data_IF_087705243083
#
_entry.id   IF_087705243083
#
_cell.length_a   1.000
_cell.length_b   1.000
_cell.length_c   1.000
_cell.angle_alpha   90.00
_cell.angle_beta   90.00
_cell.angle_gamma   90.00
#
_symmetry.space_group_name_H-M   'P 1'
#
loop_
_entity.id
_entity.type
_entity.pdbx_description
1 polymer ?
#
# COMPACT_ATOMS: atom_id res chain seq x y z
N UNK A 1 -10.60 -8.37 9.43
CA UNK A 1 -9.60 -7.93 9.44
C UNK A 1 -8.72 -8.58 8.05
N UNK A 2 -8.82 -10.36 7.87
CA UNK A 2 -7.85 -10.50 7.44
C UNK A 2 -8.80 -10.14 5.71
N UNK A 3 -10.19 -10.59 5.54
CA UNK A 3 -10.90 -10.10 4.36
C UNK A 3 -10.73 -8.62 3.93
N UNK A 4 -10.46 -7.11 4.60
CA UNK A 4 -10.50 -6.32 4.47
C UNK A 4 -9.17 -6.10 3.61
N UNK A 5 -8.12 -6.99 4.18
CA UNK A 5 -6.38 -6.70 3.67
C UNK A 5 -6.64 -7.66 2.13
N UNK A 6 -7.24 -8.59 2.01
CA UNK A 6 -7.25 -9.24 0.65
C UNK A 6 -8.03 -8.42 -0.19
N UNK A 7 -9.14 -7.62 0.26
CA UNK A 7 -9.61 -6.78 -1.04
C UNK A 7 -8.48 -5.21 -1.16
N UNK A 8 -7.88 -4.78 -0.34
CA UNK A 8 -7.30 -3.72 -0.35
C UNK A 8 -6.07 -3.98 -1.22
N UNK A 9 -5.74 -5.71 -1.00
CA UNK A 9 -4.40 -6.26 -2.07
C UNK A 9 -5.07 -6.58 -3.33
N UNK A 10 -6.43 -6.79 -3.72
CA UNK A 10 -6.99 -7.17 -4.88
C UNK A 10 -7.25 -5.66 -5.45
N UNK A 11 -7.60 -4.51 -4.44
CA UNK A 11 -8.02 -2.98 -5.22
C UNK A 11 -6.40 -2.61 -5.54
N UNK A 12 -5.42 -3.11 -4.54
CA UNK A 12 -4.28 -2.58 -5.01
C UNK A 12 -3.08 -2.52 -6.59
N UNK A 13 -3.53 -4.49 -6.39
CA UNK A 13 -2.92 -4.79 -7.56
C UNK A 13 -3.76 -4.70 -8.84
N UNK A 14 -5.00 -4.61 -8.89
CA UNK A 14 -5.61 -4.22 -9.99
C UNK A 14 -5.27 -2.27 -10.26
N UNK A 15 -5.58 -1.78 -9.77
CA UNK A 15 -4.99 -0.27 -9.74
C UNK A 15 -3.66 -0.08 -10.10
N UNK A 16 -2.95 -1.02 -9.52
CA UNK A 16 -1.63 -1.00 -9.95
C UNK A 16 -1.49 -1.44 -11.73
N UNK A 17 -2.33 -2.41 -12.06
CA UNK A 17 -2.46 -3.01 -13.35
C UNK A 17 -2.61 -1.66 -14.49
N UNK A 18 -4.08 -0.97 -13.74
CA UNK A 18 -4.27 0.21 -15.13
C UNK A 18 -3.23 1.45 -14.86
N UNK A 19 -2.62 1.58 -13.53
CA UNK A 19 -1.76 2.43 -12.92
C UNK A 19 -0.28 2.41 -14.32
N UNK A 20 0.09 1.14 -14.49
CA UNK A 20 1.14 0.43 -15.28
C UNK A 20 0.46 0.67 -16.69
N UNK A 21 -0.88 0.58 -16.77
CA UNK A 21 -1.28 1.36 -18.65
C UNK A 21 -0.73 2.44 -18.90
N UNK A 22 -0.73 3.62 -18.22
CA UNK A 22 -0.46 4.89 -17.94
C UNK A 22 0.58 4.97 -17.87
N UNK A 23 1.48 4.41 -17.16
CA UNK A 23 2.58 5.10 -16.42
C UNK A 23 3.96 3.85 -16.74
N UNK A 24 5.09 3.92 -17.55
CA UNK A 24 5.82 2.74 -17.76
C UNK A 24 6.41 2.10 -15.68
N UNK A 25 6.51 0.93 -15.71
CA UNK A 25 7.12 0.52 -14.39
C UNK A 25 8.25 0.76 -13.57
N UNK A 26 9.25 1.16 -14.98
CA UNK A 26 9.92 1.35 -14.55
C UNK A 26 10.50 2.79 -13.77
N UNK A 27 9.71 3.99 -14.41
CA UNK A 27 9.29 5.34 -13.61
C UNK A 27 8.57 5.33 -12.53
N UNK A 28 7.58 4.20 -12.51
CA UNK A 28 7.01 3.68 -11.00
C UNK A 28 7.95 3.85 -10.26
N UNK A 29 8.74 2.89 -10.39
CA UNK A 29 10.26 2.18 -9.25
C UNK A 29 10.88 3.32 -8.90
N UNK A 30 11.39 4.33 -10.21
CA UNK A 30 12.32 5.31 -9.96
C UNK A 30 12.01 6.17 -9.09
N UNK A 31 10.57 6.64 -9.30
CA UNK A 31 9.61 7.82 -8.41
C UNK A 31 9.31 7.25 -6.82
N UNK A 32 8.94 6.05 -6.65
CA UNK A 32 9.39 5.29 -5.31
C UNK A 32 10.42 5.19 -4.95
N UNK A 33 11.66 4.77 -5.47
CA UNK A 33 12.68 4.87 -4.94
C UNK A 33 13.08 6.19 -4.55
N UNK A 34 13.11 7.26 -4.73
CA UNK A 34 13.59 8.51 -4.77
C UNK A 34 13.24 9.24 -3.30
N UNK A 35 14.44 9.87 -2.55
CA UNK A 35 14.66 10.04 -1.88
C UNK A 35 13.76 11.33 -1.78
N UNK A 36 13.05 11.64 -0.47
CA UNK A 36 12.68 12.68 0.50
C UNK A 36 11.45 12.74 1.08
N UNK A 37 10.97 13.55 1.66
CA UNK A 37 10.18 13.24 3.34
C UNK A 37 9.19 12.61 3.19
N UNK A 38 7.98 11.55 3.59
CA UNK A 38 6.60 11.47 3.37
C UNK A 38 5.90 11.41 3.04
N UNK A 39 6.03 12.96 3.25
CA UNK A 39 4.82 14.03 2.52
C UNK A 39 4.94 13.88 1.00
N UNK A 40 6.40 14.17 0.47
CA UNK A 40 6.94 14.03 -0.99
C UNK A 40 6.51 12.11 -1.30
N UNK A 41 6.89 11.67 -0.66
CA UNK A 41 6.59 10.17 -0.80
C UNK A 41 5.00 10.30 -1.14
N UNK A 42 4.18 10.48 -0.44
CA UNK A 42 2.48 10.14 -0.70
C UNK A 42 2.35 10.94 -1.47
N UNK A 43 2.85 11.87 -1.56
CA UNK A 43 2.28 12.85 -2.59
C UNK A 43 2.73 11.94 -4.40
N UNK A 44 3.96 12.07 -4.34
CA UNK A 44 4.34 11.06 -6.04
C UNK A 44 3.63 9.47 -5.73
N UNK A 45 2.87 9.08 -4.90
CA UNK A 45 2.55 7.78 -4.89
C UNK A 45 0.94 8.15 -5.23
N UNK A 46 0.34 9.46 -4.56
CA UNK A 46 -1.06 9.63 -5.12
C UNK A 46 -1.01 10.18 -7.05
N UNK A 47 -0.07 10.91 -7.47
CA UNK A 47 -0.06 11.47 -8.68
C UNK A 47 0.56 9.98 -9.28
N UNK A 48 1.45 9.29 -9.25
CA UNK A 48 2.02 8.19 -10.37
C UNK A 48 1.02 6.98 -10.05
N UNK A 49 0.14 6.79 -8.62
CA UNK A 49 -0.64 5.48 -8.53
C UNK A 49 -2.02 5.94 -7.74
N UNK A 50 -2.74 6.44 -8.95
CA UNK A 50 -4.01 7.18 -8.36
C UNK A 50 -4.88 6.18 -8.36
N UNK A 51 -5.25 4.99 -9.26
CA UNK A 51 -6.32 3.95 -9.71
C UNK A 51 -5.68 3.13 -8.68
N UNK A 52 -4.52 2.89 -8.15
CA UNK A 52 -4.31 1.65 -7.20
C UNK A 52 -4.30 2.28 -5.52
N UNK A 53 -4.64 3.89 -5.53
CA UNK A 53 -5.12 4.39 -4.01
C UNK A 53 -6.77 4.09 -4.20
N UNK A 54 -7.49 5.07 -5.14
CA UNK A 54 -8.87 4.65 -5.28
C UNK A 54 -9.42 3.32 -5.18
N UNK A 55 -8.97 2.35 -5.77
CA UNK A 55 -9.18 1.24 -5.44
C UNK A 55 -8.90 0.34 -3.91
N UNK A 56 -7.99 0.72 -3.49
CA UNK A 56 -8.00 0.64 -1.92
C UNK A 56 -8.79 1.35 -1.32
N UNK A 57 -8.68 2.90 -1.63
CA UNK A 57 -9.91 3.26 -0.48
C UNK A 57 -11.39 2.76 -0.77
N UNK A 58 -11.61 2.42 -2.17
CA UNK A 58 -12.62 1.78 -2.17
C UNK A 58 -12.67 0.64 -1.37
N UNK A 59 -11.79 -0.13 -1.35
CA UNK A 59 -12.22 -1.65 -1.25
C UNK A 59 -12.07 -1.31 0.89
N UNK A 60 -11.37 -0.20 1.21
CA UNK A 60 -11.26 0.18 2.37
C UNK A 60 -12.69 0.39 3.13
N UNK A 61 -13.76 1.38 1.98
CA UNK A 61 -14.70 1.82 2.43
C UNK A 61 -15.55 0.75 2.19
N UNK A 62 -15.90 -0.03 1.50
CA UNK A 62 -16.76 -1.10 1.18
C UNK A 62 -17.37 -1.49 2.44
N UNK A 63 -18.79 -1.56 2.53
CA UNK A 63 -19.27 -2.24 3.61
C UNK A 63 -19.42 -3.53 3.61
N UNK A 64 -18.40 -3.83 4.67
CA UNK A 64 -18.22 -5.28 4.89
C UNK A 64 -19.23 -6.45 5.94
N UNK A 65 -19.53 -7.31 5.24
CA UNK A 65 -20.63 -8.01 6.35
C UNK A 65 -20.10 -8.40 7.76
N UNK A 66 -18.91 -7.70 8.60
CA UNK A 66 -18.94 -7.48 9.76
C UNK A 66 -18.56 -6.14 10.04
N UNK A 67 -19.54 -5.77 10.82
CA UNK A 67 -19.48 -4.07 10.88
C UNK A 67 -18.59 -3.78 11.90
N UNK A 68 -16.96 -3.17 11.57
CA UNK A 68 -15.74 -2.73 12.40
C UNK A 68 -16.70 -1.33 12.24
N UNK A 69 -16.52 -0.51 13.42
CA UNK A 69 -16.55 0.80 13.67
C UNK A 69 -15.77 1.75 12.03
N UNK A 70 -16.13 2.92 11.67
CA UNK A 70 -15.69 3.62 10.87
C UNK A 70 -14.27 4.17 10.62
N UNK A 71 -13.61 4.40 12.28
CA UNK A 71 -12.75 5.22 12.83
C UNK A 71 -11.64 4.08 12.79
N UNK A 72 -12.08 2.17 13.05
CA UNK A 72 -10.96 1.53 13.15
C UNK A 72 -10.78 1.27 11.40
N UNK A 73 -11.36 1.23 10.43
CA UNK A 73 -11.49 1.04 9.39
C UNK A 73 -10.53 2.31 8.78
N UNK A 74 -10.60 3.74 9.12
CA UNK A 74 -9.93 4.52 8.53
C UNK A 74 -8.34 4.54 9.25
N UNK A 75 -8.37 4.02 10.81
CA UNK A 75 -7.07 4.49 11.07
C UNK A 75 -6.34 2.44 10.78
N UNK A 76 -7.07 1.29 9.97
CA UNK A 76 -6.21 0.71 9.57
C UNK A 76 -5.94 0.93 8.05
N UNK A 77 -6.79 1.55 7.54
CA UNK A 77 -6.39 2.36 6.21
C UNK A 77 -5.04 2.95 6.08
N UNK A 78 -5.35 4.06 7.17
CA UNK A 78 -4.23 4.68 7.03
C UNK A 78 -2.61 4.11 7.22
N UNK A 79 -2.93 3.15 8.16
CA UNK A 79 -1.70 2.14 8.43
C UNK A 79 -1.28 1.38 7.25
N UNK A 80 -2.04 1.20 6.63
CA UNK A 80 -1.99 0.08 4.93
C UNK A 80 -1.22 1.11 4.16
N UNK A 81 -2.00 2.69 3.81
CA UNK A 81 -1.22 3.31 3.20
C UNK A 81 0.72 3.75 3.45
N UNK A 82 0.47 4.28 4.49
CA UNK A 82 1.68 4.16 5.41
C UNK A 82 2.80 3.16 4.85
N UNK A 83 2.37 1.98 5.51
CA UNK A 83 2.96 0.73 5.01
C UNK A 83 3.31 0.23 3.48
N UNK A 84 2.22 1.39 2.78
CA UNK A 84 2.94 1.02 1.36
C UNK A 84 3.90 1.82 0.65
N UNK A 85 3.45 2.79 0.99
CA UNK A 85 4.52 3.81 0.87
C UNK A 85 5.81 3.53 1.16
N UNK A 86 5.63 3.13 2.61
CA UNK A 86 7.57 3.06 2.95
C UNK A 86 7.51 1.61 2.28
N UNK A 87 6.86 0.31 2.35
CA UNK A 87 7.53 -0.94 1.62
C UNK A 87 7.84 -0.55 0.39
N UNK A 88 7.03 0.35 -0.21
CA UNK A 88 7.52 0.48 -2.10
C UNK A 88 8.91 1.29 -1.68
N UNK A 89 9.17 1.65 -0.93
CA UNK A 89 10.47 2.69 -1.12
C UNK A 89 11.53 1.78 -1.14
N UNK A 90 11.12 1.00 0.56
CA UNK A 90 12.09 -0.27 0.67
C UNK A 90 12.08 -1.13 -0.05
N UNK A 91 11.60 -1.61 -0.35
CA UNK A 91 11.30 -2.76 -1.53
C UNK A 91 12.08 -2.47 -2.86
N UNK A 92 12.20 -0.99 -3.23
CA UNK A 92 12.92 0.00 -4.70
C UNK A 92 14.29 -0.76 -3.95
N UNK A 93 14.50 0.34 -2.68
CA UNK A 93 16.30 -0.10 -2.59
C UNK A 93 16.97 -1.56 -2.10
N UNK A 94 15.95 -1.64 -1.74
CA UNK A 94 16.29 -3.50 -1.43
C UNK A 94 16.71 -4.32 -2.95
N UNK A 95 15.99 -4.35 -3.70
CA UNK A 95 16.05 -4.93 -5.34
C UNK A 95 16.82 -4.19 -5.95
N UNK A 96 17.52 -2.68 -5.75
CA UNK A 96 18.82 -2.14 -6.52
C UNK A 96 19.65 -2.61 -5.73
N UNK A 97 20.13 -2.98 -4.45
CA UNK A 97 21.34 -3.17 -3.46
C UNK A 97 21.03 -4.97 -4.08
N UNK A 98 20.26 -5.69 -4.37
CA UNK A 98 20.46 -6.80 -4.88
C UNK A 98 20.38 -6.98 -6.74
N UNK A 99 20.52 -5.77 -7.50
CA UNK A 99 20.94 -6.10 -8.21
C UNK A 99 19.43 -6.48 -9.40
N UNK A 100 18.75 -6.92 -8.80
CA UNK A 100 17.33 -7.56 -8.78
C UNK A 100 16.41 -6.23 -9.56
N UNK A 101 15.11 -6.88 -10.39
CA UNK A 101 13.97 -5.57 -10.98
C UNK A 101 13.61 -4.81 -10.08
N UNK A 102 14.01 -3.57 -9.80
CA UNK A 102 12.68 -2.56 -8.96
C UNK A 102 10.96 -2.44 -8.29
N UNK A 103 10.99 -2.58 -9.83
CA UNK A 103 9.37 -2.73 -10.06
C UNK A 103 9.00 -4.36 -8.92
N UNK A 104 9.56 -5.14 -8.81
CA UNK A 104 9.75 -6.65 -8.20
C UNK A 104 9.87 -6.28 -7.00
N UNK A 105 11.11 -5.72 -6.82
CA UNK A 105 10.64 -4.87 -5.46
C UNK A 105 9.85 -4.12 -4.18
N UNK A 106 9.36 -3.06 -5.37
CA UNK A 106 8.03 -2.33 -5.15
C UNK A 106 7.10 -3.25 -5.16
N UNK A 107 6.43 -4.32 -5.55
CA UNK A 107 5.31 -4.56 -5.11
C UNK A 107 5.63 -5.89 -4.74
N UNK A 108 6.69 -6.37 -4.03
CA UNK A 108 6.79 -7.43 -2.47
C UNK A 108 7.06 -6.55 -1.79
N UNK A 109 7.70 -5.09 -1.77
CA UNK A 109 8.21 -4.17 -0.66
C UNK A 109 6.29 -3.84 0.24
N UNK A 110 5.35 -3.01 -1.25
CA UNK A 110 4.01 -2.84 -0.88
C UNK A 110 3.28 -4.12 -0.39
N UNK A 111 3.30 -4.99 -0.66
CA UNK A 111 2.78 -6.10 -0.04
C UNK A 111 2.82 -6.20 1.12
N UNK A 112 4.54 -6.42 1.39
CA UNK A 112 5.03 -6.88 3.13
C UNK A 112 4.88 -5.36 4.05
N UNK A 113 4.84 -4.50 3.55
CA UNK A 113 4.66 -3.81 3.93
C UNK A 113 2.95 -2.99 4.99
N UNK A 114 1.91 -3.44 4.10
CA UNK A 114 0.65 -3.47 3.98
C UNK A 114 0.42 -4.76 5.06
N UNK A 115 1.20 -6.25 4.96
CA UNK A 115 0.66 -7.47 5.89
C UNK A 115 1.62 -6.89 7.67
N UNK A 116 2.41 -5.79 7.56
CA UNK A 116 3.19 -5.67 8.38
C UNK A 116 1.86 -4.26 9.52
N UNK A 117 1.41 -3.82 8.38
CA UNK A 117 0.69 -2.67 9.10
C UNK A 117 -0.65 -3.34 9.84
N UNK A 118 -1.14 -4.79 9.75
CA UNK A 118 -1.96 -5.20 10.56
C UNK A 118 -1.73 -5.85 11.70
N UNK A 119 -0.38 -5.68 11.85
CA UNK A 119 0.03 -5.95 13.53
C UNK A 119 -0.54 -5.47 14.35
N UNK A 120 -0.19 -3.96 14.41
CA UNK A 120 -0.65 -2.71 15.38
C UNK A 120 -2.02 -2.85 15.55
N UNK A 121 -2.67 -2.91 14.55
CA UNK A 121 -4.53 -3.33 14.17
C UNK A 121 -4.67 -4.31 15.12
N UNK A 122 -4.15 -5.44 14.73
CA UNK A 122 -4.40 -6.94 15.81
C UNK A 122 -3.76 -6.38 17.19
N UNK A 123 -2.93 -6.04 17.54
CA UNK A 123 -2.58 -5.49 18.50
C UNK A 123 -3.50 -5.13 19.50
N UNK A 124 -3.58 -4.27 18.81
CA UNK A 124 -5.42 -2.90 19.11
C UNK A 124 -6.58 -3.78 19.97
N UNK A 125 -6.95 -4.80 18.80
CA UNK A 125 -8.10 -5.36 19.00
C UNK A 125 -8.05 -6.36 19.76
N UNK A 126 -6.73 -7.14 19.97
CA UNK A 126 -6.37 -8.13 21.84
C UNK A 126 -6.49 -7.25 22.50
N UNK A 127 -5.90 -5.80 22.84
CA UNK A 127 -5.79 -5.10 23.93
C UNK A 127 -7.36 -4.64 24.58
N UNK A 128 -8.16 -4.16 23.23
CA UNK A 128 -9.46 -3.83 23.61
C UNK A 128 -10.46 -5.31 24.29
N UNK A 129 -9.78 -6.17 24.14
CA UNK A 129 -10.84 -7.27 24.62
C UNK A 129 -10.75 -8.13 25.68
#
# INVERSE_FOLDING_TARGET
MAGLWLACMAGMGIGLVVDTWRTPAALLASECGAPGTLAQLAWRHAALMPASLAAMTLAALLPWPRPSPLAERLFCMALMVCGMVLGARLGVQTAQALGTAPFWGMVWGMTAGMAAALLPVAALSAWRR
#
